data_IF_354932513968
#
_entry.id   IF_354932513968
#
_cell.length_a   1.000
_cell.length_b   1.000
_cell.length_c   1.000
_cell.angle_alpha   90.00
_cell.angle_beta   90.00
_cell.angle_gamma   90.00
#
_symmetry.space_group_name_H-M   'P 1'
#
loop_
_entity.id
_entity.type
_entity.pdbx_description
1 polymer ?
#
# COMPACT_ATOMS: atom_id res chain seq x y z
N UNK A 1 -22.95 -18.26 82.24
CA UNK A 1 -24.74 -18.43 81.21
C UNK A 1 -24.27 -18.70 80.09
N UNK A 2 -23.45 -19.80 79.64
CA UNK A 2 -24.35 -20.64 78.21
C UNK A 2 -24.61 -19.72 76.88
N UNK A 3 -23.11 -20.29 76.18
CA UNK A 3 -22.93 -20.45 74.76
C UNK A 3 -24.73 -20.42 73.41
N UNK A 4 -24.61 -19.90 72.55
CA UNK A 4 -24.59 -20.35 71.76
C UNK A 4 -24.29 -20.33 70.23
N UNK A 5 -22.96 -20.72 69.99
CA UNK A 5 -22.37 -20.50 68.12
C UNK A 5 -24.05 -20.64 67.27
N UNK A 6 -23.77 -20.31 66.25
CA UNK A 6 -24.73 -21.20 65.05
C UNK A 6 -24.02 -20.94 64.00
N UNK A 7 -23.30 -22.32 63.37
CA UNK A 7 -23.07 -22.95 62.24
C UNK A 7 -23.82 -23.44 61.10
N UNK A 8 -24.87 -22.77 60.05
CA UNK A 8 -25.59 -23.06 58.90
C UNK A 8 -24.36 -23.50 58.03
N UNK A 9 -23.88 -25.15 57.73
CA UNK A 9 -24.29 -25.88 56.56
C UNK A 9 -25.71 -26.23 55.70
N UNK A 10 -25.29 -25.73 54.61
CA UNK A 10 -26.36 -26.30 53.67
C UNK A 10 -26.39 -25.21 52.21
N UNK A 11 -25.68 -26.22 51.01
CA UNK A 11 -26.02 -27.53 50.68
C UNK A 11 -25.39 -27.56 49.29
N UNK A 12 -24.94 -28.20 48.74
CA UNK A 12 -24.66 -27.85 47.16
C UNK A 12 -25.67 -28.02 46.23
N UNK A 13 -25.33 -27.21 45.04
CA UNK A 13 -25.95 -27.28 44.37
C UNK A 13 -24.75 -27.47 42.96
N UNK A 14 -25.18 -28.53 42.64
CA UNK A 14 -24.31 -29.52 41.35
C UNK A 14 -24.70 -29.21 40.59
N UNK A 15 -24.65 -28.01 39.59
CA UNK A 15 -24.89 -27.90 38.65
C UNK A 15 -24.32 -28.86 37.04
N UNK A 16 -25.31 -29.76 36.53
CA UNK A 16 -24.51 -30.05 35.78
C UNK A 16 -24.87 -29.32 34.74
N UNK A 17 -23.58 -28.51 33.95
CA UNK A 17 -23.70 -27.83 32.96
C UNK A 17 -23.78 -28.57 31.88
N UNK A 18 -25.13 -28.93 31.01
CA UNK A 18 -24.39 -29.59 29.40
C UNK A 18 -23.74 -28.77 28.84
N UNK A 19 -22.62 -29.58 28.65
CA UNK A 19 -21.20 -28.65 27.24
C UNK A 19 -22.36 -29.16 25.96
N UNK A 20 -23.25 -27.70 26.06
CA UNK A 20 -23.67 -27.76 24.47
C UNK A 20 -22.79 -28.01 23.55
N UNK A 21 -21.96 -29.01 22.53
CA UNK A 21 -21.14 -29.01 21.62
C UNK A 21 -20.95 -27.93 20.90
N UNK A 22 -19.95 -26.75 20.33
CA UNK A 22 -20.10 -26.29 19.81
C UNK A 22 -19.30 -26.95 18.28
N UNK A 23 -20.47 -27.35 17.37
CA UNK A 23 -19.79 -27.89 16.45
C UNK A 23 -18.74 -26.90 15.59
N UNK A 24 -17.80 -27.28 14.71
CA UNK A 24 -16.65 -26.30 13.83
C UNK A 24 -17.83 -25.31 13.34
N UNK A 25 -18.19 -24.33 14.13
CA UNK A 25 -18.45 -23.02 12.86
C UNK A 25 -17.30 -22.84 11.82
N UNK A 26 -18.08 -23.26 10.35
CA UNK A 26 -17.70 -22.39 9.08
C UNK A 26 -17.84 -20.84 9.02
N UNK A 27 -16.72 -20.60 9.86
CA UNK A 27 -16.33 -19.21 9.63
C UNK A 27 -17.02 -18.87 8.26
N UNK A 28 -18.19 -18.34 7.14
CA UNK A 28 -17.86 -18.19 6.22
C UNK A 28 -16.56 -17.32 5.41
N UNK A 29 -15.39 -18.03 4.68
CA UNK A 29 -14.91 -17.26 4.54
C UNK A 29 -15.14 -15.97 3.36
N UNK A 30 -14.72 -14.69 4.09
CA UNK A 30 -15.50 -12.96 3.37
C UNK A 30 -14.46 -13.38 2.19
N UNK A 31 -15.35 -13.74 1.26
CA UNK A 31 -15.31 -13.13 -0.49
C UNK A 31 -14.69 -12.31 -0.68
N UNK A 32 -13.25 -11.77 -0.91
CA UNK A 32 -13.32 -10.24 -0.70
C UNK A 32 -14.71 -10.13 -2.42
N UNK A 33 -14.99 -8.93 -2.10
CA UNK A 33 -15.55 -8.06 -3.03
C UNK A 33 -14.33 -8.13 -4.46
N UNK A 34 -14.97 -8.42 -5.65
CA UNK A 34 -14.14 -8.07 -6.55
C UNK A 34 -14.10 -6.69 -6.45
N UNK A 35 -13.01 -5.99 -6.63
CA UNK A 35 -12.63 -4.51 -7.00
C UNK A 35 -13.13 -4.23 -7.94
N UNK A 36 -14.15 -3.09 -8.02
CA UNK A 36 -14.18 -2.65 -9.39
C UNK A 36 -13.84 -1.34 -9.64
N UNK A 37 -12.98 -2.28 -11.04
CA UNK A 37 -11.89 -1.21 -11.72
C UNK A 37 -12.54 -0.14 -12.26
N UNK A 38 -13.67 0.08 -12.65
CA UNK A 38 -14.48 1.03 -13.33
C UNK A 38 -14.42 2.39 -12.51
N UNK A 39 -14.73 2.24 -11.38
CA UNK A 39 -15.48 3.20 -10.12
C UNK A 39 -14.14 3.13 -8.96
N UNK A 40 -12.86 3.26 -9.23
CA UNK A 40 -11.82 3.20 -8.19
C UNK A 40 -11.68 4.31 -7.80
N UNK A 41 -11.76 4.79 -6.57
CA UNK A 41 -11.69 6.61 -6.15
C UNK A 41 -10.44 6.68 -6.27
N UNK A 42 -10.59 8.60 -6.43
CA UNK A 42 -9.50 9.23 -6.73
C UNK A 42 -9.08 9.29 -5.60
N UNK A 43 -7.24 9.53 -5.12
CA UNK A 43 -6.85 9.49 -4.09
C UNK A 43 -7.08 10.35 -3.03
N UNK A 44 -6.44 10.94 -1.89
CA UNK A 44 -6.18 11.48 -0.71
C UNK A 44 -6.01 12.93 -0.86
N UNK A 45 -6.77 14.06 -0.09
CA UNK A 45 -6.10 15.40 -0.47
C UNK A 45 -4.47 15.67 0.36
N UNK A 46 -3.78 16.34 0.07
CA UNK A 46 -2.28 16.55 0.55
C UNK A 46 -2.57 18.02 1.64
N UNK A 47 -2.10 17.65 2.73
CA UNK A 47 -2.60 18.65 4.42
C UNK A 47 -0.82 19.09 4.37
N UNK A 48 -0.53 20.04 5.09
CA UNK A 48 0.50 20.50 5.50
C UNK A 48 0.37 20.31 6.97
N UNK A 49 -0.60 19.85 7.69
CA UNK A 49 -0.96 19.08 8.76
C UNK A 49 -1.23 17.73 9.51
N UNK A 50 -1.04 16.88 10.54
CA UNK A 50 -1.66 15.70 10.17
C UNK A 50 -3.16 15.74 10.35
N UNK A 51 -3.74 14.59 9.28
CA UNK A 51 -5.44 14.60 8.93
C UNK A 51 -5.13 13.60 8.86
N UNK A 52 -6.51 12.53 9.31
CA UNK A 52 -7.03 11.12 9.10
C UNK A 52 -7.33 11.28 7.58
N UNK A 53 -6.98 10.34 6.69
CA UNK A 53 -7.63 10.13 5.27
C UNK A 53 -6.53 11.63 4.33
N UNK A 54 -5.67 12.04 4.47
CA UNK A 54 -4.81 12.58 3.99
C UNK A 54 -3.65 12.57 4.10
N UNK A 55 -2.86 12.94 3.37
CA UNK A 55 -1.43 12.61 2.82
C UNK A 55 -0.70 14.45 3.79
N UNK A 56 0.34 14.14 4.61
CA UNK A 56 0.55 14.89 5.52
C UNK A 56 2.08 15.42 4.52
N UNK A 57 2.59 16.35 4.19
CA UNK A 57 3.34 16.70 2.95
C UNK A 57 4.61 17.75 3.57
N UNK A 58 5.62 17.63 3.58
CA UNK A 58 6.85 18.46 3.98
C UNK A 58 6.70 18.84 2.83
N UNK A 59 6.26 19.15 1.61
CA UNK A 59 6.27 19.80 0.60
C UNK A 59 5.13 20.41 0.18
N UNK A 60 5.01 21.24 -0.20
CA UNK A 60 4.10 22.21 -0.78
C UNK A 60 3.18 22.96 -2.44
N UNK A 61 4.78 22.82 -2.92
CA UNK A 61 4.62 23.68 -4.03
C UNK A 61 5.21 22.15 -5.28
N UNK A 62 4.45 21.90 -6.11
CA UNK A 62 4.43 20.49 -7.13
C UNK A 62 4.67 21.16 -8.43
N UNK A 63 5.96 21.25 -8.80
CA UNK A 63 6.43 21.76 -10.05
C UNK A 63 7.18 20.99 -11.29
N UNK A 64 6.46 19.95 -11.27
CA UNK A 64 6.70 18.75 -12.07
C UNK A 64 6.10 18.60 -13.36
N UNK A 65 6.89 18.66 -14.40
CA UNK A 65 6.45 17.88 -15.80
C UNK A 65 5.87 16.32 -15.60
N UNK A 66 4.37 16.49 -16.56
CA UNK A 66 3.84 15.16 -16.37
C UNK A 66 2.91 15.28 -17.16
N UNK A 67 1.80 14.11 -17.23
CA UNK A 67 0.87 13.93 -17.91
C UNK A 67 0.00 15.69 -18.22
N UNK A 68 -0.16 16.24 -19.27
CA UNK A 68 -0.63 17.82 -19.36
C UNK A 68 -2.27 17.94 -19.26
N UNK A 69 -2.68 16.27 -19.87
CA UNK A 69 -4.40 16.58 -19.68
C UNK A 69 -4.68 15.52 -18.71
N UNK A 70 -6.27 15.75 -18.55
CA UNK A 70 -6.79 14.38 -17.90
C UNK A 70 -7.83 13.79 -18.85
N UNK A 71 -8.60 12.46 -19.10
CA UNK A 71 -9.35 11.79 -20.17
C UNK A 71 -10.06 11.30 -19.43
N UNK A 72 -11.22 10.81 -20.10
CA UNK A 72 -12.46 10.17 -20.09
C UNK A 72 -12.88 9.26 -19.04
N UNK A 73 -11.49 8.55 -18.51
CA UNK A 73 -11.58 7.88 -17.60
C UNK A 73 -11.47 8.12 -16.35
N UNK A 74 -11.66 9.88 -16.03
CA UNK A 74 -12.06 10.16 -14.96
C UNK A 74 -13.17 10.63 -14.56
N UNK A 75 -14.01 10.03 -13.57
CA UNK A 75 -15.54 10.76 -13.59
C UNK A 75 -15.35 12.11 -12.70
N UNK A 76 -17.09 12.47 -12.85
CA UNK A 76 -16.87 13.86 -11.81
C UNK A 76 -17.40 13.41 -10.61
N UNK A 77 -17.46 12.22 -9.96
CA UNK A 77 -18.13 11.72 -8.63
C UNK A 77 -16.80 11.46 -8.11
N UNK A 78 -15.48 11.69 -8.55
CA UNK A 78 -14.57 11.48 -8.07
C UNK A 78 -14.04 10.32 -8.10
N UNK A 79 -14.19 9.28 -8.81
CA UNK A 79 -13.32 7.74 -9.34
C UNK A 79 -13.50 8.26 -10.03
N UNK A 80 -12.23 6.96 -10.79
CA UNK A 80 -11.76 6.68 -12.72
C UNK A 80 -11.92 4.99 -12.60
N UNK A 81 -12.00 5.21 -14.10
CA UNK A 81 -12.16 3.51 -14.79
C UNK A 81 -10.39 3.17 -15.38
N UNK A 82 -10.20 2.41 -14.58
CA UNK A 82 -8.66 2.00 -14.62
C UNK A 82 -8.21 0.96 -15.76
N UNK A 83 -9.79 0.68 -16.38
CA UNK A 83 -9.42 -0.57 -17.67
C UNK A 83 -9.35 0.87 -19.07
N UNK A 84 -10.25 1.97 -18.91
CA UNK A 84 -10.15 2.80 -19.81
C UNK A 84 -8.89 3.93 -19.95
N UNK A 85 -7.88 3.68 -18.96
CA UNK A 85 -6.63 4.60 -18.64
C UNK A 85 -5.86 3.95 -19.65
N UNK A 86 -5.38 4.65 -20.36
CA UNK A 86 -4.30 4.27 -21.66
C UNK A 86 -3.15 4.32 -21.08
N UNK A 87 -2.46 3.39 -21.46
CA UNK A 87 -1.02 2.84 -21.43
C UNK A 87 -0.16 2.87 -22.27
N UNK A 88 1.08 3.23 -22.47
CA UNK A 88 1.98 3.16 -23.44
C UNK A 88 2.45 1.89 -23.78
N UNK A 89 2.29 2.19 -25.17
CA UNK A 89 2.04 0.59 -26.07
C UNK A 89 3.73 -0.01 -26.32
N UNK A 90 3.48 -1.02 -26.30
CA UNK A 90 4.84 -1.97 -26.57
C UNK A 90 4.56 -2.99 -25.53
N UNK A 91 5.94 -3.65 -25.79
CA UNK A 91 7.07 -4.56 -24.99
C UNK A 91 8.17 -4.71 -25.04
N UNK A 92 8.60 -3.72 -23.88
CA UNK A 92 10.07 -3.85 -24.00
C UNK A 92 10.90 -4.41 -22.45
N UNK A 93 11.39 -5.64 -22.71
CA UNK A 93 12.13 -6.42 -21.94
C UNK A 93 13.74 -5.78 -21.56
N UNK A 94 13.63 -5.80 -20.07
CA UNK A 94 14.87 -4.80 -19.54
C UNK A 94 15.37 -6.26 -18.29
N UNK A 95 16.80 -5.99 -18.60
CA UNK A 95 17.62 -6.80 -17.29
C UNK A 95 17.56 -6.17 -16.54
N UNK A 96 16.90 -6.43 -15.30
CA UNK A 96 17.12 -5.61 -14.14
C UNK A 96 18.06 -6.02 -13.06
N UNK A 97 18.73 -5.75 -12.62
CA UNK A 97 19.90 -5.77 -11.21
C UNK A 97 19.09 -5.39 -9.80
N UNK A 98 18.97 -6.50 -8.92
CA UNK A 98 18.61 -6.03 -7.65
C UNK A 98 18.98 -7.13 -6.59
N UNK A 99 19.23 -6.35 -5.48
CA UNK A 99 19.87 -7.34 -4.17
C UNK A 99 19.56 -6.58 -3.30
N UNK A 100 18.79 -7.67 -2.32
CA UNK A 100 18.98 -7.03 -1.13
C UNK A 100 20.31 -7.72 0.22
N UNK A 101 20.78 -6.73 0.86
CA UNK A 101 21.69 -7.69 2.00
C UNK A 101 21.33 -6.90 3.48
N UNK A 102 21.86 -7.92 4.22
CA UNK A 102 21.68 -7.20 5.41
C UNK A 102 23.17 -6.56 6.13
N UNK A 103 23.64 -5.47 6.72
CA UNK A 103 24.50 -5.06 7.66
C UNK A 103 25.03 -6.15 8.23
N UNK A 104 25.93 -5.99 9.20
CA UNK A 104 26.64 -6.58 9.75
C UNK A 104 26.20 -6.47 11.33
N UNK A 105 25.15 -5.74 11.63
CA UNK A 105 24.79 -5.92 13.03
C UNK A 105 22.99 -6.46 12.62
N UNK A 106 22.66 -6.38 11.94
CA UNK A 106 21.30 -7.13 11.11
C UNK A 106 20.66 -5.56 11.14
N UNK A 107 20.77 -4.32 11.73
CA UNK A 107 19.74 -3.26 11.83
C UNK A 107 19.55 -2.71 10.76
N UNK A 108 20.15 -3.26 9.59
CA UNK A 108 20.18 -2.01 8.16
C UNK A 108 19.77 -3.03 7.18
N UNK A 109 18.85 -3.07 6.20
CA UNK A 109 18.96 -3.65 5.16
C UNK A 109 19.33 -2.73 4.24
N UNK A 110 20.21 -3.29 3.10
CA UNK A 110 20.84 -2.69 1.99
C UNK A 110 20.28 -2.70 0.67
N UNK A 111 20.05 -2.34 0.12
CA UNK A 111 19.57 -2.78 -1.83
C UNK A 111 20.39 -1.78 -2.09
N UNK A 112 21.12 -2.52 -3.58
CA UNK A 112 20.97 -2.37 -4.35
C UNK A 112 20.40 -2.72 -5.94
N UNK A 113 20.66 -2.14 -6.81
CA UNK A 113 19.60 -2.04 -7.81
C UNK A 113 20.19 -0.78 -8.64
N UNK A 114 19.66 -1.48 -10.59
CA UNK A 114 20.22 -0.81 -11.47
C UNK A 114 18.83 -0.15 -12.02
N UNK A 115 17.93 -0.01 -11.08
CA UNK A 115 16.66 0.71 -11.49
C UNK A 115 15.85 0.22 -12.57
N UNK A 116 16.20 -0.63 -13.40
CA UNK A 116 15.23 -1.45 -14.52
C UNK A 116 14.43 -2.31 -13.89
N UNK A 117 13.09 -2.28 -14.60
CA UNK A 117 12.06 -3.18 -14.22
C UNK A 117 11.80 -4.70 -14.21
N UNK A 118 11.56 -5.92 -13.63
CA UNK A 118 11.77 -7.06 -13.78
C UNK A 118 10.06 -7.75 -14.71
N UNK A 119 9.41 -6.59 -15.62
CA UNK A 119 8.25 -6.82 -16.20
C UNK A 119 8.65 -5.62 -17.65
N UNK A 120 7.80 -6.56 -18.65
CA UNK A 120 8.06 -5.44 -19.96
C UNK A 120 7.32 -4.10 -19.63
N UNK A 121 8.05 -3.42 -20.12
CA UNK A 121 6.80 -1.73 -20.33
C UNK A 121 6.65 -1.32 -21.57
N UNK A 122 6.30 -0.36 -21.81
CA UNK A 122 5.91 0.56 -23.24
C UNK A 122 7.42 1.45 -23.95
N UNK A 123 6.92 1.53 -24.90
CA UNK A 123 8.18 2.24 -25.34
C UNK A 123 8.06 4.06 -25.45
N UNK A 124 9.11 3.93 -24.71
CA UNK A 124 9.71 5.04 -24.48
C UNK A 124 10.53 5.91 -24.99
N UNK A 125 10.76 7.27 -25.69
CA UNK A 125 9.81 8.65 -25.24
C UNK A 125 8.58 7.94 -25.84
N UNK A 126 7.36 8.36 -25.30
CA UNK A 126 6.26 8.70 -25.83
C UNK A 126 5.98 8.48 -27.20
N UNK A 127 5.48 7.91 -28.19
CA UNK A 127 5.19 8.13 -29.49
C UNK A 127 4.24 8.99 -29.81
N UNK A 128 4.15 10.27 -30.44
CA UNK A 128 3.08 10.90 -30.91
C UNK A 128 1.77 10.05 -31.75
N UNK A 129 2.19 8.99 -32.40
CA UNK A 129 0.99 7.53 -32.91
C UNK A 129 0.81 6.76 -31.49
N UNK A 130 0.98 6.93 -30.68
CA UNK A 130 0.19 6.15 -29.78
C UNK A 130 -0.66 7.12 -28.73
N UNK A 131 -1.83 6.32 -28.09
CA UNK A 131 -2.82 7.05 -27.69
C UNK A 131 -2.42 7.47 -26.35
N UNK A 132 -1.53 7.13 -25.63
CA UNK A 132 -1.37 7.87 -24.14
C UNK A 132 -0.98 9.40 -24.81
N UNK A 133 -0.16 9.26 -25.58
CA UNK A 133 0.66 10.88 -26.14
C UNK A 133 -0.55 11.79 -26.08
N UNK A 134 -1.61 11.41 -26.24
CA UNK A 134 -2.86 12.66 -26.04
C UNK A 134 -2.78 13.57 -24.53
N UNK A 135 -2.46 12.41 -23.39
CA UNK A 135 -2.32 12.79 -22.57
C UNK A 135 -0.91 13.36 -21.52
N UNK A 136 -0.20 12.29 -22.25
CA UNK A 136 1.48 12.35 -21.41
C UNK A 136 2.40 12.29 -22.22
N UNK A 137 3.12 13.54 -23.12
CA UNK A 137 3.62 13.41 -24.22
C UNK A 137 5.10 13.11 -23.73
N UNK A 138 5.59 12.24 -22.51
CA UNK A 138 7.00 12.43 -21.44
C UNK A 138 7.67 11.72 -22.89
N UNK A 139 8.92 12.98 -23.14
CA UNK A 139 9.88 13.04 -24.10
C UNK A 139 10.98 11.97 -23.62
N UNK A 140 11.50 11.25 -22.43
CA UNK A 140 12.00 10.45 -21.55
C UNK A 140 12.51 8.61 -22.03
N UNK A 141 13.17 8.60 -22.18
CA UNK A 141 13.69 6.93 -22.14
C UNK A 141 13.91 6.26 -20.62
N UNK A 142 13.69 4.88 -20.80
CA UNK A 142 13.89 3.96 -19.91
C UNK A 142 14.73 4.10 -19.98
N UNK A 143 16.22 3.53 -18.81
CA UNK A 143 17.55 3.14 -18.65
C UNK A 143 17.91 3.03 -17.23
N UNK A 144 19.40 2.24 -17.46
CA UNK A 144 19.83 1.93 -16.31
C UNK A 144 20.42 3.07 -15.12
N UNK A 145 19.57 3.48 -13.99
CA UNK A 145 20.26 4.58 -13.12
C UNK A 145 20.28 3.56 -11.48
N UNK A 146 21.90 3.12 -11.42
CA UNK A 146 22.57 2.13 -10.56
C UNK A 146 21.72 3.23 -9.25
N UNK A 147 21.44 2.97 -8.25
CA UNK A 147 20.99 2.95 -7.21
C UNK A 147 21.53 2.42 -5.73
N UNK A 148 21.80 3.06 -4.41
CA UNK A 148 22.10 2.10 -3.25
C UNK A 148 21.51 2.86 -2.56
N UNK A 149 20.38 2.17 -1.56
CA UNK A 149 19.77 2.43 -0.34
C UNK A 149 20.18 1.40 1.07
N UNK A 150 19.95 2.28 2.21
CA UNK A 150 20.09 2.08 3.44
C UNK A 150 18.72 2.25 4.02
N UNK A 151 18.14 0.85 4.53
CA UNK A 151 16.84 1.05 5.24
C UNK A 151 16.84 0.06 6.73
N UNK A 152 16.28 1.13 7.74
CA UNK A 152 15.76 0.10 9.16
C UNK A 152 15.55 -1.12 8.52
N UNK A 153 15.84 -2.10 9.41
CA UNK A 153 15.22 -3.48 8.99
C UNK A 153 13.99 -3.89 10.05
N UNK A 154 13.66 -3.08 10.48
CA UNK A 154 12.48 -2.81 11.46
C UNK A 154 11.90 -1.57 11.64
N UNK A 155 11.20 -1.18 10.02
CA UNK A 155 10.06 -0.48 10.30
C UNK A 155 9.10 -0.35 11.69
N UNK A 156 8.85 0.75 12.10
CA UNK A 156 8.25 0.72 13.13
C UNK A 156 7.13 2.09 13.31
N UNK A 157 5.91 2.24 13.82
CA UNK A 157 5.81 3.17 13.64
C UNK A 157 6.21 4.46 14.98
N UNK A 158 5.93 5.76 13.90
CA UNK A 158 6.36 7.07 14.56
C UNK A 158 6.10 7.26 15.84
N UNK A 159 6.31 7.80 16.87
CA UNK A 159 5.08 8.30 18.09
C UNK A 159 4.61 9.46 18.03
N UNK A 160 4.54 10.06 17.15
CA UNK A 160 3.87 11.36 16.63
C UNK A 160 4.26 11.19 14.85
N UNK A 161 3.28 12.17 14.70
CA UNK A 161 2.84 12.84 12.95
C UNK A 161 4.09 13.51 12.71
N UNK A 162 4.52 12.88 11.38
CA UNK A 162 5.56 13.71 10.18
C UNK A 162 5.39 13.86 9.20
N UNK A 163 5.92 15.00 8.72
CA UNK A 163 5.16 14.76 7.33
C UNK A 163 6.13 14.08 6.48
N UNK A 164 5.77 13.87 5.16
CA UNK A 164 6.57 12.87 4.24
C UNK A 164 7.44 13.49 3.34
N UNK A 165 8.07 13.27 2.67
CA UNK A 165 8.97 14.11 1.88
C UNK A 165 8.63 13.72 0.43
N UNK A 166 7.96 12.76 0.11
CA UNK A 166 7.40 12.63 -0.81
C UNK A 166 8.24 11.94 -2.45
N UNK A 167 9.46 11.36 -1.49
CA UNK A 167 10.43 10.79 -1.78
C UNK A 167 9.64 9.27 -2.69
N UNK A 168 10.50 8.16 -2.63
CA UNK A 168 10.43 6.79 -2.74
C UNK A 168 9.53 6.01 -1.43
N UNK A 169 8.48 5.53 -1.48
CA UNK A 169 7.51 5.49 -0.33
C UNK A 169 7.59 3.77 0.13
N UNK A 170 8.23 2.89 -0.94
CA UNK A 170 8.32 1.29 -0.89
C UNK A 170 9.04 0.80 -1.66
N UNK A 171 9.91 -0.45 -1.34
CA UNK A 171 10.47 -1.48 -2.17
C UNK A 171 9.36 -2.67 -2.50
N UNK A 172 8.85 -3.18 -3.63
CA UNK A 172 8.61 -4.00 -4.04
C UNK A 172 9.26 -5.32 -3.98
N UNK A 173 9.36 -6.20 -3.44
CA UNK A 173 10.57 -7.46 -3.46
C UNK A 173 9.26 -8.25 -4.05
N UNK A 174 9.60 -9.11 -5.07
CA UNK A 174 8.81 -10.39 -5.70
C UNK A 174 9.64 -11.97 -4.59
#
# INVERSE_FOLDING_TARGET
>A
MRRRNAVTVLGGLVVVAVMAGAGPGTTPAGGAAAVDLTNLPIGTEVTTTPQAGAVYSCQTSFNGGGAHASGDWIHDDGTYDLTAKPHVDGSVSWTPDFSTSFGQTGATRGVDTNGLPDHPTGVFPISPADDAYQFDRNPNSIGVANDHMALGSRPGLRTAPACLGLGRIGLLTT
#
